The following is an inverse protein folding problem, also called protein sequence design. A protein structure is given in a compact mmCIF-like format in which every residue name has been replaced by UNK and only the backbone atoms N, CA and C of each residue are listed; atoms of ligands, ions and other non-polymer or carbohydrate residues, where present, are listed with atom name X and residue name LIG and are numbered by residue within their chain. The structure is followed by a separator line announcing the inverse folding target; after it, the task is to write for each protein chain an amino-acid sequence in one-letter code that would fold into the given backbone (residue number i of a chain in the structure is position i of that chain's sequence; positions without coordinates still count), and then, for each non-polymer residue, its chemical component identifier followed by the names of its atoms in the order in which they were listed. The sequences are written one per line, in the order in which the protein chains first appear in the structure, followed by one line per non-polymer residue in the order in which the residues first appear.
data_IF_891462274668
#
_entry.id   IF_891462274668
#
_cell.length_a   1.000
_cell.length_b   1.000
_cell.length_c   1.000
_cell.angle_alpha   90.00
_cell.angle_beta   90.00
_cell.angle_gamma   90.00
#
_symmetry.space_group_name_H-M   'P 1'
#
loop_
_entity.id
_entity.type
_entity.pdbx_description
1 polymer ?
#
# COMPACT_ATOMS: atom_id res chain seq x y z
N UNK A 1 24.42 -7.78 -51.71
CA UNK A 1 24.55 -7.51 -50.48
C UNK A 1 23.25 -7.59 -49.03
N UNK A 2 22.12 -7.31 -49.62
CA UNK A 2 20.63 -7.33 -49.26
C UNK A 2 20.07 -8.09 -48.54
N UNK A 3 20.52 -8.98 -47.80
CA UNK A 3 19.86 -10.31 -47.22
C UNK A 3 20.31 -10.32 -45.74
N UNK A 4 21.64 -9.43 -45.28
CA UNK A 4 22.08 -10.04 -44.29
C UNK A 4 21.65 -8.82 -43.24
N UNK A 5 21.24 -7.45 -43.85
CA UNK A 5 21.17 -6.17 -43.28
C UNK A 5 19.64 -6.26 -42.33
N UNK A 6 18.44 -6.61 -43.35
CA UNK A 6 17.39 -7.12 -42.62
C UNK A 6 16.97 -8.32 -41.76
N UNK A 7 17.69 -9.18 -41.43
CA UNK A 7 18.02 -10.41 -40.76
C UNK A 7 18.45 -9.85 -39.08
N UNK A 8 19.51 -8.87 -39.67
CA UNK A 8 20.00 -8.45 -38.14
C UNK A 8 19.22 -7.51 -37.62
N UNK A 9 18.28 -6.35 -38.57
CA UNK A 9 17.04 -5.24 -37.49
C UNK A 9 16.11 -6.40 -36.79
N UNK A 10 15.49 -7.31 -38.07
CA UNK A 10 13.98 -7.46 -37.43
C UNK A 10 15.00 -8.59 -35.77
N UNK A 11 15.94 -9.35 -35.65
CA UNK A 11 16.45 -9.65 -34.58
C UNK A 11 16.60 -8.82 -33.31
N UNK A 12 17.02 -7.66 -33.74
CA UNK A 12 17.48 -6.42 -33.07
C UNK A 12 15.94 -6.31 -32.14
N UNK A 13 14.98 -5.88 -33.12
CA UNK A 13 13.87 -5.42 -32.95
C UNK A 13 13.38 -6.82 -32.18
N UNK A 14 13.07 -8.14 -32.13
CA UNK A 14 12.61 -8.94 -31.27
C UNK A 14 13.15 -9.07 -30.25
N UNK A 15 14.76 -9.03 -29.82
CA UNK A 15 15.29 -9.20 -28.44
C UNK A 15 15.13 -7.51 -27.78
N UNK A 16 14.78 -6.39 -28.67
CA UNK A 16 14.32 -5.24 -27.51
C UNK A 16 12.37 -4.99 -27.07
N UNK A 17 12.01 -6.24 -27.58
CA UNK A 17 10.61 -6.27 -27.46
C UNK A 17 10.75 -7.26 -26.29
N UNK A 18 11.33 -8.34 -26.95
CA UNK A 18 11.96 -9.41 -25.62
C UNK A 18 12.51 -8.88 -24.14
N UNK A 19 13.90 -7.66 -24.38
CA UNK A 19 14.13 -6.89 -22.72
C UNK A 19 12.76 -5.92 -22.26
N UNK A 20 12.09 -5.22 -23.14
CA UNK A 20 11.26 -4.65 -22.61
C UNK A 20 10.06 -5.30 -21.72
N UNK A 21 9.70 -6.33 -22.64
CA UNK A 21 8.83 -7.36 -21.86
C UNK A 21 9.43 -7.91 -20.81
N UNK A 22 10.57 -8.76 -20.65
CA UNK A 22 11.02 -8.76 -19.20
C UNK A 22 11.53 -7.39 -18.43
N UNK A 23 11.59 -6.42 -18.76
CA UNK A 23 11.85 -5.24 -17.72
C UNK A 23 10.66 -4.74 -17.03
N UNK A 24 9.30 -4.79 -17.89
CA UNK A 24 7.95 -4.31 -17.58
C UNK A 24 7.58 -5.62 -16.36
N UNK A 25 8.16 -6.80 -16.53
CA UNK A 25 7.22 -7.85 -15.22
C UNK A 25 8.80 -8.06 -14.00
N UNK A 26 9.56 -7.46 -14.56
CA UNK A 26 10.60 -7.50 -13.39
C UNK A 26 10.65 -5.72 -12.44
N UNK A 27 9.88 -5.25 -12.97
CA UNK A 27 10.19 -3.99 -12.18
C UNK A 27 9.15 -4.27 -11.08
N UNK A 28 7.69 -4.31 -11.25
CA UNK A 28 6.60 -5.34 -10.53
C UNK A 28 7.20 -5.75 -9.64
N UNK A 29 8.41 -7.30 -9.71
CA UNK A 29 8.75 -7.84 -8.61
C UNK A 29 9.55 -7.13 -7.95
N UNK A 30 10.94 -6.29 -8.50
CA UNK A 30 11.59 -5.59 -7.65
C UNK A 30 11.16 -4.72 -7.05
N UNK A 31 10.37 -3.83 -7.39
CA UNK A 31 9.62 -3.13 -6.72
C UNK A 31 8.44 -3.84 -5.18
N UNK A 32 8.02 -4.68 -5.12
CA UNK A 32 7.52 -5.57 -4.20
C UNK A 32 9.00 -6.29 -3.13
N UNK A 33 9.63 -6.63 -3.81
CA UNK A 33 11.27 -7.16 -2.85
C UNK A 33 11.78 -5.76 -2.12
N UNK A 34 12.04 -4.93 -3.01
CA UNK A 34 12.53 -3.51 -2.03
C UNK A 34 11.77 -3.34 -0.73
N UNK A 35 10.76 -3.28 -0.82
CA UNK A 35 9.23 -2.47 -0.16
C UNK A 35 9.54 -3.99 1.50
N UNK A 36 9.38 -5.27 0.59
CA UNK A 36 10.01 -6.42 1.67
C UNK A 36 11.08 -6.54 2.36
N UNK A 37 12.15 -5.72 2.32
CA UNK A 37 13.30 -5.25 2.21
C UNK A 37 13.54 -4.56 3.28
N UNK A 38 12.27 -3.22 3.32
CA UNK A 38 12.80 -2.29 4.87
C UNK A 38 11.76 -2.67 5.45
N UNK A 39 10.79 -3.96 5.29
CA UNK A 39 10.04 -4.86 6.12
C UNK A 39 10.85 -5.66 7.69
N UNK A 40 11.85 -5.96 6.88
CA UNK A 40 12.88 -6.41 8.05
C UNK A 40 13.64 -6.42 8.71
N UNK A 41 13.81 -5.19 8.57
CA UNK A 41 15.11 -4.48 9.68
C UNK A 41 14.33 -4.17 11.31
N UNK A 42 13.22 -4.26 11.16
CA UNK A 42 12.55 -3.91 13.17
C UNK A 42 11.26 -3.87 13.14
N UNK A 43 10.67 -5.16 12.89
CA UNK A 43 9.17 -4.99 13.22
C UNK A 43 9.11 -6.90 13.95
N UNK A 44 9.76 -7.14 14.94
CA UNK A 44 9.55 -8.00 15.72
C UNK A 44 9.04 -7.94 17.13
N UNK A 45 8.30 -8.72 17.68
CA UNK A 45 7.09 -8.86 18.35
C UNK A 45 5.82 -7.64 18.47
N UNK A 46 4.60 -8.06 19.03
CA UNK A 46 3.91 -7.83 19.50
C UNK A 46 2.42 -7.10 18.49
N UNK A 47 1.46 -8.50 18.35
CA UNK A 47 0.46 -7.95 18.87
C UNK A 47 -0.48 -9.44 18.34
N UNK A 48 -0.62 -10.48 19.65
CA UNK A 48 -1.63 -11.70 19.36
C UNK A 48 -3.14 -11.13 19.92
N UNK A 49 -3.87 -10.95 18.79
CA UNK A 49 -5.67 -11.77 18.96
C UNK A 49 -6.87 -10.81 19.05
N UNK A 50 -6.64 -10.09 17.94
CA UNK A 50 -8.17 -9.63 17.84
C UNK A 50 -7.96 -8.60 16.41
N UNK A 51 -7.29 -9.12 15.61
CA UNK A 51 -7.46 -8.72 14.24
C UNK A 51 -8.65 -9.24 13.67
N UNK A 52 -9.26 -8.72 12.39
CA UNK A 52 -10.07 -9.58 11.08
C UNK A 52 -9.44 -10.52 10.44
N UNK A 53 -10.13 -11.18 9.72
CA UNK A 53 -9.59 -12.28 8.43
C UNK A 53 -9.72 -11.35 7.64
N UNK A 54 -9.27 -11.95 6.42
CA UNK A 54 -9.27 -11.00 4.94
C UNK A 54 -10.89 -10.32 4.70
N UNK A 55 -11.78 -11.84 4.38
CA UNK A 55 -12.70 -11.48 4.50
C UNK A 55 -13.75 -10.39 5.50
N UNK A 56 -13.51 -10.53 6.71
CA UNK A 56 -14.24 -9.63 7.44
C UNK A 56 -13.75 -8.71 6.97
N UNK A 57 -12.49 -7.98 7.38
CA UNK A 57 -11.85 -6.87 6.90
C UNK A 57 -12.38 -6.04 5.42
N UNK A 58 -12.28 -7.49 4.61
CA UNK A 58 -13.08 -6.55 3.16
C UNK A 58 -14.56 -6.17 3.77
N UNK A 59 -15.26 -6.96 4.13
CA UNK A 59 -16.92 -6.62 3.94
C UNK A 59 -17.01 -5.29 5.33
N UNK A 60 -16.21 -5.40 6.30
CA UNK A 60 -16.12 -4.19 7.13
C UNK A 60 -15.47 -2.42 6.91
N UNK A 61 -14.75 -2.60 5.55
CA UNK A 61 -14.23 -1.96 5.12
C UNK A 61 -15.51 -1.59 3.96
N UNK A 62 -16.08 -2.64 3.40
CA UNK A 62 -17.12 -2.13 2.70
C UNK A 62 -18.69 -1.53 3.43
N UNK A 63 -18.65 -1.85 4.21
CA UNK A 63 -19.90 -1.44 5.13
C UNK A 63 -19.29 0.25 5.66
N UNK A 64 -17.94 0.27 6.08
CA UNK A 64 -17.75 1.43 6.72
C UNK A 64 -18.02 2.86 6.09
N UNK A 65 -17.77 2.24 4.59
CA UNK A 65 -17.38 3.22 3.37
C UNK A 65 -19.01 3.32 2.68
N UNK A 66 -19.86 2.39 3.11
CA UNK A 66 -21.57 2.99 2.52
C UNK A 66 -21.58 2.56 1.32
N UNK A 67 -20.10 1.00 0.89
CA UNK A 67 -20.71 0.53 -0.20
C UNK A 67 -19.48 1.01 -1.00
N UNK A 68 -19.00 2.41 -1.04
CA UNK A 68 -18.17 2.67 -1.65
C UNK A 68 -16.54 2.30 -1.94
N UNK A 69 -16.28 2.18 -1.33
CA UNK A 69 -14.76 0.92 -0.96
C UNK A 69 -15.06 -0.42 -1.38
N UNK A 70 -15.30 -1.56 -2.36
CA UNK A 70 -15.51 -2.61 -2.60
C UNK A 70 -14.08 -3.19 -3.09
N UNK A 71 -13.53 -3.55 -2.49
CA UNK A 71 -12.06 -4.48 -3.01
C UNK A 71 -12.65 -5.81 -3.74
N UNK A 72 -12.74 -6.14 -5.10
CA UNK A 72 -12.30 -7.15 -5.88
C UNK A 72 -11.21 -7.65 -6.69
N UNK A 73 -10.20 -6.88 -6.29
CA UNK A 73 -8.60 -7.64 -7.10
C UNK A 73 -7.95 -7.39 -5.42
N UNK A 74 -7.84 -8.34 -4.92
CA UNK A 74 -6.81 -9.36 -3.90
C UNK A 74 -6.59 -10.33 -3.87
N UNK A 75 -5.59 -10.61 -3.43
CA UNK A 75 -4.74 -11.79 -3.10
C UNK A 75 -4.03 -12.04 -1.92
N UNK A 76 -3.79 -13.19 -1.06
CA UNK A 76 -3.08 -13.64 -0.12
C UNK A 76 -1.93 -14.37 -0.62
N UNK A 77 -0.94 -14.19 -0.41
CA UNK A 77 0.46 -14.65 -0.74
C UNK A 77 1.15 -15.29 0.98
N UNK A 78 1.61 -16.48 0.48
CA UNK A 78 2.43 -16.97 1.85
C UNK A 78 3.71 -16.06 2.05
N UNK A 79 4.01 -15.97 3.15
CA UNK A 79 5.34 -15.78 3.74
C UNK A 79 6.01 -16.55 4.29
N UNK A 80 6.97 -16.38 5.20
CA UNK A 80 8.25 -16.97 6.13
C UNK A 80 7.16 -17.24 7.49
N UNK A 81 7.72 -18.49 8.13
CA UNK A 81 6.94 -18.67 9.19
C UNK A 81 5.40 -18.67 9.67
N UNK A 82 4.95 -19.58 8.68
CA UNK A 82 3.36 -19.71 8.27
C UNK A 82 2.60 -18.19 8.41
N UNK A 83 3.10 -17.32 7.83
CA UNK A 83 2.73 -15.85 8.27
C UNK A 83 2.06 -15.71 6.62
N UNK A 84 1.26 -14.71 6.54
CA UNK A 84 1.02 -14.52 5.01
C UNK A 84 0.86 -13.08 4.17
N UNK A 85 1.08 -12.23 3.64
CA UNK A 85 0.83 -11.34 3.11
C UNK A 85 -0.95 -10.85 2.55
N UNK A 86 -1.29 -9.96 3.24
CA UNK A 86 -2.73 -9.51 2.41
C UNK A 86 -2.31 -8.47 1.08
N UNK A 87 -2.46 -8.69 -0.16
CA UNK A 87 -2.32 -7.59 -0.88
C UNK A 87 -3.53 -7.06 -1.91
N UNK A 88 -3.99 -6.13 -1.88
CA UNK A 88 -5.36 -5.69 -2.65
C UNK A 88 -5.15 -4.47 -3.52
N UNK A 89 -5.76 -4.09 -4.17
CA UNK A 89 -5.88 -3.26 -5.28
C UNK A 89 -7.13 -2.57 -5.37
N UNK A 90 -7.67 -0.92 -5.10
CA UNK A 90 -9.27 -0.06 -5.29
C UNK A 90 -8.37 0.91 -6.02
N UNK A 91 -9.29 1.03 -6.93
CA UNK A 91 -8.97 2.36 -8.13
C UNK A 91 -7.49 2.48 -8.09
N UNK A 92 -6.44 1.42 -8.47
CA UNK A 92 -5.15 1.62 -8.86
C UNK A 92 -4.53 2.01 -7.21
N UNK A 93 -5.24 2.24 -6.10
CA UNK A 93 -4.27 2.22 -5.14
C UNK A 93 -4.01 1.00 -4.61
N UNK A 94 -2.87 0.46 -4.07
CA UNK A 94 -2.53 -0.70 -3.62
C UNK A 94 -2.71 -0.66 -2.11
N UNK A 95 -3.11 -1.84 -1.17
CA UNK A 95 -3.38 -1.84 -0.15
C UNK A 95 -2.51 -2.93 0.59
N UNK A 96 -1.47 -3.16 1.37
CA UNK A 96 -0.54 -3.87 1.91
C UNK A 96 -0.44 -4.55 3.22
N UNK A 97 -1.30 -5.73 4.02
CA UNK A 97 -1.40 -5.89 5.02
C UNK A 97 -0.97 -7.02 5.20
N UNK A 98 -0.47 -7.39 6.82
CA UNK A 98 0.69 -8.65 7.02
C UNK A 98 -0.91 -9.64 7.59
N UNK A 99 -0.42 -10.57 7.38
CA UNK A 99 -1.57 -11.90 7.99
C UNK A 99 -0.87 -13.06 9.42
N UNK A 100 -1.20 -12.74 9.87
CA UNK A 100 -0.42 -13.40 11.33
C UNK A 100 -0.71 -15.46 11.04
N UNK A 101 -0.02 -15.94 11.75
CA UNK A 101 -0.56 -17.41 11.22
C UNK A 101 -1.68 -17.89 11.83
N UNK A 102 -2.55 -17.18 12.20
CA UNK A 102 -4.33 -17.30 12.72
C UNK A 102 -4.82 -16.77 11.64
N UNK A 103 -4.53 -16.49 10.93
CA UNK A 103 -5.56 -16.07 9.46
C UNK A 103 -5.61 -14.53 9.94
N UNK A 104 -5.02 -13.56 10.67
CA UNK A 104 -5.62 -12.57 11.34
C UNK A 104 -4.99 -11.72 10.51
N UNK A 105 -5.18 -10.16 9.93
CA UNK A 105 -5.16 -9.24 9.74
C UNK A 105 -4.18 -8.54 10.72
N UNK A 106 -2.69 -8.03 10.42
CA UNK A 106 -2.27 -7.50 11.77
C UNK A 106 -1.31 -6.12 11.15
N UNK A 107 -1.20 -5.66 11.80
CA UNK A 107 0.17 -3.95 11.87
C UNK A 107 1.08 -4.43 11.48
N UNK A 108 1.49 -4.27 10.66
CA UNK A 108 1.33 -2.64 9.91
C UNK A 108 0.54 -2.85 8.63
N UNK A 109 -0.61 -1.93 8.36
CA UNK A 109 -0.75 -1.54 7.31
C UNK A 109 -0.73 -0.31 6.20
N UNK A 110 -0.37 -0.35 5.32
CA UNK A 110 0.39 0.13 4.54
C UNK A 110 -0.12 0.24 3.18
N UNK A 111 -0.59 1.84 2.41
CA UNK A 111 -1.64 2.15 1.53
C UNK A 111 -0.81 2.92 0.60
N UNK A 112 -0.13 2.50 -0.54
CA UNK A 112 0.15 3.64 -1.67
C UNK A 112 -0.80 3.61 -3.27
N UNK A 113 -0.59 5.45 -3.11
CA UNK A 113 -1.22 5.60 -4.39
C UNK A 113 -0.44 4.98 -5.56
N UNK A 114 -1.36 5.67 -6.49
CA UNK A 114 -1.08 5.70 -7.93
C UNK A 114 0.32 6.33 -8.27
N UNK A 115 1.02 6.38 -8.86
CA UNK A 115 2.45 7.31 -8.95
C UNK A 115 1.68 8.83 -9.51
N UNK A 116 2.51 9.89 -8.64
CA UNK A 116 1.84 11.27 -8.64
C UNK A 116 1.18 11.81 -10.24
N UNK A 117 2.25 11.46 -11.33
CA UNK A 117 1.54 11.70 -12.99
C UNK A 117 0.42 11.36 -13.30
N UNK A 118 -0.02 10.20 -12.60
CA UNK A 118 -1.57 9.57 -13.16
C UNK A 118 -2.37 10.18 -11.75
N UNK A 119 -2.16 11.25 -10.89
CA UNK A 119 -3.05 11.37 -9.95
C UNK A 119 -3.67 12.53 -10.35
N UNK A 120 -5.59 12.63 -10.03
CA UNK A 120 -5.85 13.49 -10.25
C UNK A 120 -6.99 14.26 -8.97
N UNK A 121 -7.47 15.30 -8.74
CA UNK A 121 -8.57 15.06 -7.64
C UNK A 121 -9.47 14.31 -7.42
N UNK A 122 -9.71 13.94 -8.03
CA UNK A 122 -10.67 12.53 -7.78
C UNK A 122 -9.84 11.11 -7.25
N UNK A 123 -8.69 10.74 -7.43
CA UNK A 123 -7.87 9.86 -7.05
C UNK A 123 -7.10 10.21 -6.05
N UNK A 124 -7.07 11.79 -5.59
CA UNK A 124 -6.44 12.65 -4.56
C UNK A 124 -7.33 12.39 -3.64
N UNK A 125 -8.67 12.70 -3.81
CA UNK A 125 -9.76 12.36 -2.51
C UNK A 125 -10.12 10.90 -2.73
N UNK A 126 -10.13 9.69 -3.44
CA UNK A 126 -10.32 8.36 -3.31
C UNK A 126 -9.26 8.18 -2.12
N UNK A 127 -7.70 8.34 -2.47
CA UNK A 127 -6.79 7.79 -1.68
C UNK A 127 -7.17 8.32 -0.04
N UNK A 128 -7.79 9.77 0.12
CA UNK A 128 -7.98 10.64 1.11
C UNK A 128 -8.86 9.45 2.08
N UNK A 129 -9.93 9.25 0.84
CA UNK A 129 -11.15 8.23 1.44
C UNK A 129 -10.95 7.12 2.05
N UNK A 130 -10.00 6.28 1.14
CA UNK A 130 -9.52 4.93 1.54
C UNK A 130 -8.50 4.95 3.08
N UNK A 131 -7.71 5.87 3.24
CA UNK A 131 -6.64 5.98 3.92
C UNK A 131 -7.79 6.33 5.32
N UNK A 132 -8.21 7.25 5.19
CA UNK A 132 -9.31 7.36 6.69
C UNK A 132 -10.34 6.39 7.13
N UNK A 133 -10.89 5.25 6.06
CA UNK A 133 -11.26 4.37 6.57
C UNK A 133 -10.39 3.15 7.10
N UNK A 134 -9.34 3.26 6.68
CA UNK A 134 -8.53 1.99 7.16
C UNK A 134 -7.66 2.68 8.22
N UNK A 135 -7.88 3.88 8.72
CA UNK A 135 -6.84 4.24 10.25
C UNK A 135 -8.31 3.65 11.09
N UNK A 136 -9.51 3.70 10.71
CA UNK A 136 -10.39 3.36 11.93
C UNK A 136 -10.47 1.77 11.73
N UNK A 137 -10.26 1.17 10.78
CA UNK A 137 -9.68 -0.46 10.70
C UNK A 137 -8.43 -0.51 11.60
N UNK A 138 -7.57 -0.16 11.74
CA UNK A 138 -6.54 0.30 11.97
C UNK A 138 -6.73 0.28 13.76
N UNK A 139 -7.95 1.25 14.01
CA UNK A 139 -7.73 1.71 15.40
C UNK A 139 -9.03 1.66 15.18
N UNK A 140 -9.69 0.62 16.23
CA UNK A 140 -11.47 1.16 16.49
C UNK A 140 -11.80 1.67 17.48
N UNK A 141 -10.76 2.51 18.01
CA UNK A 141 -11.08 3.61 19.57
C UNK A 141 -11.18 5.05 18.22
N UNK A 142 -10.82 5.30 17.08
CA UNK A 142 -11.08 5.88 16.61
C UNK A 142 -12.21 6.48 16.32
N UNK A 143 -12.72 7.78 16.65
CA UNK A 143 -14.76 7.88 15.77
C UNK A 143 -14.45 8.55 14.37
N UNK A 144 -15.67 8.25 13.93
CA UNK A 144 -15.42 9.03 12.36
C UNK A 144 -14.75 10.41 12.29
N UNK A 145 -15.10 11.62 13.23
CA UNK A 145 -14.57 12.81 13.44
C UNK A 145 -13.21 12.66 13.64
N UNK A 146 -12.45 11.76 14.55
CA UNK A 146 -11.13 11.72 15.31
C UNK A 146 -10.56 11.35 13.94
N UNK A 147 -10.96 9.79 13.03
CA UNK A 147 -9.94 9.62 11.51
C UNK A 147 -10.18 10.87 10.59
N UNK A 148 -11.19 11.04 10.01
CA UNK A 148 -11.26 12.80 9.40
C UNK A 148 -9.86 13.81 10.07
N UNK A 149 -10.06 14.26 11.43
CA UNK A 149 -8.80 14.63 12.08
C UNK A 149 -7.59 14.41 11.55
N UNK A 150 -7.41 13.09 11.94
CA UNK A 150 -6.23 12.59 12.08
C UNK A 150 -5.62 12.59 10.54
N UNK A 151 -6.56 12.14 9.75
CA UNK A 151 -5.61 12.51 8.20
C UNK A 151 -5.66 13.59 7.85
N UNK A 152 -6.66 14.71 7.89
CA UNK A 152 -6.57 16.17 7.44
C UNK A 152 -5.49 17.11 7.72
N UNK A 153 -5.23 16.83 9.43
CA UNK A 153 -5.36 17.90 9.91
C UNK A 153 -3.91 17.24 10.64
N UNK A 154 -3.83 16.22 11.56
CA UNK A 154 -2.33 15.82 12.19
C UNK A 154 -1.68 14.85 11.48
N UNK A 155 -1.77 14.22 10.30
CA UNK A 155 -1.10 13.94 9.40
C UNK A 155 -1.21 15.19 7.90
N UNK A 156 -1.81 16.15 8.03
CA UNK A 156 -1.44 17.33 7.45
C UNK A 156 -1.79 16.93 5.23
N UNK A 157 -2.69 16.06 5.52
CA UNK A 157 -2.89 15.53 4.17
C UNK A 157 -2.40 16.67 3.19
N UNK A 158 -3.02 17.84 3.00
CA UNK A 158 -2.93 18.62 1.75
C UNK A 158 -1.34 19.20 1.71
N UNK A 159 -0.54 19.31 2.95
CA UNK A 159 0.77 19.42 2.72
C UNK A 159 1.46 18.50 2.17
N UNK A 160 1.06 17.21 2.58
CA UNK A 160 2.04 16.11 1.98
C UNK A 160 2.03 15.80 0.72
N UNK A 161 0.59 16.22 0.00
CA UNK A 161 0.11 15.85 -1.22
C UNK A 161 0.33 17.04 -2.11
N UNK A 162 0.84 17.98 -1.62
CA UNK A 162 1.65 19.97 -2.35
C UNK A 162 2.99 19.97 -1.97
N UNK A 163 3.24 19.39 -1.07
CA UNK A 163 4.80 19.77 -1.25
C UNK A 163 5.59 18.02 -1.08
N UNK A 164 5.43 17.21 -0.87
CA UNK A 164 6.15 16.04 -0.69
C UNK A 164 6.41 16.04 0.96
N UNK A 165 6.64 16.93 1.96
CA UNK A 165 6.55 16.87 3.19
C UNK A 165 6.19 15.34 3.83
N UNK A 166 6.83 14.78 4.81
CA UNK A 166 6.94 13.61 5.46
C UNK A 166 5.96 14.36 6.77
N UNK A 167 4.87 13.58 7.09
CA UNK A 167 3.99 14.07 8.32
C UNK A 167 3.81 12.61 9.03
N UNK A 168 3.96 12.84 10.61
CA UNK A 168 3.54 11.53 11.30
C UNK A 168 2.81 11.82 13.02
N UNK A 169 2.11 10.87 13.34
CA UNK A 169 1.72 11.42 14.53
C UNK A 169 1.05 9.78 15.28
N UNK A 170 0.54 10.03 16.43
CA UNK A 170 0.69 8.98 16.83
C UNK A 170 -0.78 9.09 18.14
N UNK A 171 -1.37 7.40 18.13
CA UNK A 171 -2.68 7.93 18.99
C UNK A 171 -3.41 6.45 19.14
N UNK A 172 -3.63 6.12 20.36
CA UNK A 172 -4.01 4.92 20.78
C UNK A 172 -2.85 3.98 21.15
N UNK A 173 -1.58 4.42 21.41
CA UNK A 173 -0.78 3.12 21.01
C UNK A 173 -0.48 2.88 19.45
N UNK A 174 -1.03 3.33 18.20
CA UNK A 174 -0.90 3.38 17.15
C UNK A 174 0.14 5.03 16.77
N UNK A 175 0.71 4.55 15.48
CA UNK A 175 1.89 5.21 15.04
C UNK A 175 1.69 5.30 13.51
N UNK A 176 1.46 6.49 12.95
CA UNK A 176 0.95 6.63 11.62
C UNK A 176 1.63 7.67 10.83
N UNK A 177 2.13 7.35 9.73
CA UNK A 177 2.54 8.10 8.62
C UNK A 177 2.19 8.32 7.58
N UNK A 178 2.01 9.64 6.90
CA UNK A 178 1.88 10.04 5.69
C UNK A 178 3.49 10.75 4.91
N UNK A 179 3.62 10.18 3.58
CA UNK A 179 5.04 10.64 3.18
C UNK A 179 4.74 10.56 1.85
N UNK A 180 5.16 11.32 1.20
CA UNK A 180 5.97 11.27 0.00
C UNK A 180 7.02 10.05 -0.83
N UNK A 181 7.10 8.62 -1.53
CA UNK A 181 8.20 7.92 -1.80
C UNK A 181 8.69 8.53 -3.16
N UNK A 182 9.85 8.94 -3.10
CA UNK A 182 10.27 9.52 -3.69
C UNK A 182 10.86 8.16 -5.04
N UNK A 183 11.53 6.79 -4.68
CA UNK A 183 11.68 6.12 -5.61
C UNK A 183 10.87 5.74 -6.44
N UNK A 184 9.56 6.00 -6.23
CA UNK A 184 7.69 5.89 -7.14
C UNK A 184 7.37 7.13 -7.52
N UNK A 185 7.56 7.96 -6.98
CA UNK A 185 6.73 9.20 -6.90
C UNK A 185 5.08 9.34 -6.82
N UNK A 186 5.26 8.12 -5.27
CA UNK A 186 3.66 8.07 -4.96
C UNK A 186 3.67 8.35 -3.15
N UNK A 187 2.39 8.63 -3.01
CA UNK A 187 2.01 9.02 -1.53
C UNK A 187 2.03 7.64 -0.81
N UNK A 188 2.88 6.98 0.25
CA UNK A 188 2.68 6.38 1.11
C UNK A 188 1.99 6.47 2.71
N UNK A 189 1.22 5.40 2.57
CA UNK A 189 0.51 6.26 4.44
C UNK A 189 0.71 4.64 5.43
N UNK A 190 0.98 4.64 6.18
CA UNK A 190 1.53 3.90 6.98
C UNK A 190 0.70 3.47 8.28
N UNK A 191 0.37 2.55 8.80
CA UNK A 191 -0.38 1.95 10.10
C UNK A 191 0.60 1.25 10.96
N UNK A 192 1.27 1.47 12.24
CA UNK A 192 1.73 0.26 12.97
C UNK A 192 1.57 0.29 14.28
N UNK A 193 2.18 -0.48 15.00
CA UNK A 193 2.11 -0.46 16.11
C UNK A 193 3.25 1.13 16.98
N UNK A 194 2.80 2.00 17.65
CA UNK A 194 3.69 2.83 18.61
C UNK A 194 5.02 2.02 19.24
N UNK A 195 6.34 2.09 18.79
CA UNK A 195 7.07 1.85 19.34
C UNK A 195 7.40 2.28 21.02
N UNK A 196 7.46 1.22 21.94
CA UNK A 196 7.88 1.64 23.19
C UNK A 196 9.26 1.96 23.64
N UNK A 197 9.72 3.05 23.30
CA UNK A 197 10.85 3.14 23.97
C UNK A 197 11.53 1.96 24.90
#
# INVERSE_FOLDING_TARGET
MNGEIQNNSTKKAMVLENIKGILKKKQTWILIGTILGIFIAKSLFFSSGSGLTHKEFEDELKSMSDGKISIVDSEVIPDKDGESIYKAKWNGINIVIKIDKHEKMVLPYIVMSQPKYMLNEISIGQYQELITNLSRLADPKLSDSDSEHLITNDLNFNVVVMSGQEHSTSKHGISYSLAELDSNNTYSFIVQPEKKE
#
